data_IF_615074780434
#
_entry.id   IF_615074780434
#
_cell.length_a   1.000
_cell.length_b   1.000
_cell.length_c   1.000
_cell.angle_alpha   90.00
_cell.angle_beta   90.00
_cell.angle_gamma   90.00
#
_symmetry.space_group_name_H-M   'P 1'
#
loop_
_entity.id
_entity.type
_entity.pdbx_description
1 polymer ?
#
# COMPACT_ATOMS: atom_id res chain seq x y z
N UNK A 1 -4.82 79.98 26.64
CA UNK A 1 -6.42 79.95 26.25
C UNK A 1 -6.53 78.79 25.96
N UNK A 2 -7.02 78.13 26.34
CA UNK A 2 -7.76 76.45 25.82
C UNK A 2 -9.43 76.99 24.84
N UNK A 3 -10.18 75.80 24.23
CA UNK A 3 -9.24 74.80 23.31
C UNK A 3 -9.58 74.75 21.82
N UNK A 4 -9.86 74.04 21.27
CA UNK A 4 -10.54 73.02 20.19
C UNK A 4 -9.74 71.64 19.51
N UNK A 5 -9.94 70.65 19.65
CA UNK A 5 -10.45 69.93 18.92
C UNK A 5 -10.08 69.78 17.39
N UNK A 6 -9.53 68.73 16.70
CA UNK A 6 -9.53 67.03 16.71
C UNK A 6 -8.68 66.07 15.76
N UNK A 7 -8.13 64.88 16.46
CA UNK A 7 -8.22 64.27 16.71
C UNK A 7 -7.06 63.17 16.81
N UNK A 8 -6.85 62.02 17.70
CA UNK A 8 -5.66 61.04 17.19
C UNK A 8 -6.56 59.45 17.75
N UNK A 9 -6.48 58.74 16.11
CA UNK A 9 -6.74 57.20 16.54
C UNK A 9 -5.33 56.08 16.14
N UNK A 10 -5.14 55.53 17.14
CA UNK A 10 -4.20 54.29 16.99
C UNK A 10 -5.33 52.91 16.71
N UNK A 11 -4.61 52.14 16.56
CA UNK A 11 -5.18 50.70 16.70
C UNK A 11 -6.23 49.83 15.97
N UNK A 12 -6.39 49.04 15.34
CA UNK A 12 -7.02 47.81 15.92
C UNK A 12 -7.74 47.23 14.74
N UNK A 13 -8.00 45.93 14.38
CA UNK A 13 -9.02 44.78 14.10
C UNK A 13 -9.74 44.60 12.85
N UNK A 14 -8.87 43.85 12.26
CA UNK A 14 -10.09 42.92 11.84
C UNK A 14 -8.85 41.59 11.14
N UNK A 15 -9.34 40.74 12.61
CA UNK A 15 -9.12 39.53 12.93
C UNK A 15 -10.53 38.94 13.70
N UNK A 16 -11.96 39.34 13.35
CA UNK A 16 -12.47 39.05 13.77
C UNK A 16 -14.26 38.71 13.13
N UNK A 17 -14.11 38.04 12.03
CA UNK A 17 -15.09 37.42 11.35
C UNK A 17 -15.27 36.11 10.91
N UNK A 18 -14.89 34.95 11.49
CA UNK A 18 -15.06 33.69 11.91
C UNK A 18 -16.23 33.06 12.86
N UNK A 19 -16.16 33.61 13.78
CA UNK A 19 -17.15 33.00 14.81
C UNK A 19 -18.56 33.10 14.79
N UNK A 20 -19.13 33.91 13.83
CA UNK A 20 -20.58 34.06 14.30
C UNK A 20 -21.65 33.38 13.94
N UNK A 21 -21.26 32.32 12.66
CA UNK A 21 -21.66 31.22 11.36
C UNK A 21 -22.01 29.64 12.20
N UNK A 22 -20.50 29.70 13.29
CA UNK A 22 -20.63 28.59 14.25
C UNK A 22 -21.40 28.66 15.11
N UNK A 23 -21.59 29.60 15.81
CA UNK A 23 -22.78 29.95 17.04
C UNK A 23 -24.08 29.47 16.70
N UNK A 24 -24.52 30.35 15.56
CA UNK A 24 -25.83 29.81 15.10
C UNK A 24 -26.59 28.28 15.05
N UNK A 25 -25.49 27.41 14.66
CA UNK A 25 -25.43 26.16 14.25
C UNK A 25 -26.23 25.40 16.01
N UNK A 26 -24.97 25.96 16.90
CA UNK A 26 -25.50 25.47 18.14
C UNK A 26 -26.43 25.37 18.81
N UNK A 27 -27.19 26.65 18.14
CA UNK A 27 -28.59 26.61 19.10
C UNK A 27 -29.75 25.86 18.36
N UNK A 28 -29.54 25.32 16.98
CA UNK A 28 -30.89 24.14 16.56
C UNK A 28 -30.50 22.74 16.38
N UNK A 29 -28.98 22.36 16.83
CA UNK A 29 -28.65 21.01 17.27
C UNK A 29 -27.63 20.34 18.25
N UNK A 30 -28.62 20.31 19.37
CA UNK A 30 -27.49 19.82 20.73
C UNK A 30 -26.64 18.85 20.16
N UNK A 31 -26.91 17.52 19.35
CA UNK A 31 -26.48 16.55 18.97
C UNK A 31 -25.53 16.27 17.71
N UNK A 32 -25.04 17.84 17.33
CA UNK A 32 -23.78 17.51 16.13
C UNK A 32 -22.78 17.46 16.45
N UNK A 33 -22.35 15.97 16.78
CA UNK A 33 -20.76 16.06 16.91
C UNK A 33 -20.60 16.00 15.19
N UNK A 34 -19.26 17.44 15.41
CA UNK A 34 -18.71 18.18 14.39
C UNK A 34 -17.53 17.59 14.81
N UNK A 35 -17.24 16.45 13.75
CA UNK A 35 -16.13 15.93 13.14
C UNK A 35 -15.12 16.54 13.34
N UNK A 36 -14.33 17.53 14.18
CA UNK A 36 -12.88 18.20 13.58
C UNK A 36 -11.96 17.14 13.39
N UNK A 37 -11.49 17.34 11.81
CA UNK A 37 -10.41 16.44 11.44
C UNK A 37 -9.49 16.48 12.16
N UNK A 38 -9.10 16.15 13.40
CA UNK A 38 -7.71 16.25 14.10
C UNK A 38 -6.52 15.55 13.34
N UNK A 39 -5.70 17.02 13.09
CA UNK A 39 -4.26 16.56 12.39
C UNK A 39 -3.20 15.94 12.99
N UNK A 40 -3.37 14.71 13.47
CA UNK A 40 -2.05 13.60 14.45
C UNK A 40 -1.57 13.19 13.62
N UNK A 41 -0.30 13.51 13.69
CA UNK A 41 0.89 12.99 12.60
C UNK A 41 0.88 11.21 12.74
N UNK A 42 0.69 11.02 11.72
CA UNK A 42 1.49 9.67 12.08
C UNK A 42 0.12 8.26 12.44
N UNK A 43 -0.68 9.19 12.24
CA UNK A 43 -2.06 8.15 12.16
C UNK A 43 -3.03 8.23 11.07
N UNK A 44 -2.73 7.29 10.15
CA UNK A 44 -3.50 6.71 9.26
C UNK A 44 -4.50 5.12 9.30
N UNK A 45 -5.34 5.87 9.28
CA UNK A 45 -6.77 4.82 9.02
C UNK A 45 -6.32 3.77 8.32
N UNK A 46 -6.35 2.14 8.79
CA UNK A 46 -6.60 1.32 7.87
C UNK A 46 -8.06 0.91 7.27
N UNK A 47 -8.08 1.72 5.84
CA UNK A 47 -8.90 1.03 5.38
C UNK A 47 -9.38 -0.55 5.16
N UNK A 48 -9.53 -1.32 6.01
CA UNK A 48 -10.01 -2.66 5.74
C UNK A 48 -10.73 -2.96 4.39
N UNK A 49 -10.65 -3.74 3.63
CA UNK A 49 -10.69 -3.80 1.97
C UNK A 49 -11.41 -5.26 2.04
N UNK A 50 -11.21 -6.08 2.49
CA UNK A 50 -11.75 -7.73 2.85
C UNK A 50 -10.71 -8.08 3.91
N UNK A 51 -10.98 -8.96 4.71
CA UNK A 51 -10.53 -9.98 5.47
C UNK A 51 -8.63 -10.35 4.82
N UNK A 52 -8.09 -9.85 5.53
CA UNK A 52 -6.19 -10.02 5.63
C UNK A 52 -6.06 -9.00 4.59
N UNK A 53 -6.84 -8.08 3.90
CA UNK A 53 -6.29 -6.82 2.90
C UNK A 53 -6.56 -5.57 3.75
N UNK A 54 -5.39 -4.90 3.95
CA UNK A 54 -5.71 -3.44 3.91
C UNK A 54 -4.89 -2.51 3.39
N UNK A 55 -4.94 -1.38 3.44
CA UNK A 55 -4.85 0.02 2.85
C UNK A 55 -4.80 0.98 3.64
N UNK A 56 -3.65 2.34 3.61
CA UNK A 56 -3.37 3.02 4.51
C UNK A 56 -2.85 4.17 3.58
N UNK A 57 -2.96 5.24 3.59
CA UNK A 57 -2.16 6.20 3.31
C UNK A 57 -1.15 7.00 4.46
N UNK A 58 -0.07 7.14 4.73
CA UNK A 58 0.64 7.96 5.49
C UNK A 58 1.84 8.77 5.31
N UNK A 59 1.47 9.70 6.13
CA UNK A 59 2.62 11.31 6.02
C UNK A 59 3.47 11.06 6.58
N UNK A 60 4.69 10.82 5.99
CA UNK A 60 6.15 10.29 6.02
C UNK A 60 6.86 11.88 6.90
N UNK A 61 6.38 12.92 6.08
CA UNK A 61 6.73 14.30 6.36
C UNK A 61 5.79 15.53 6.70
N UNK A 62 6.35 16.29 7.03
CA UNK A 62 5.96 17.99 6.91
C UNK A 62 5.47 18.24 5.34
N UNK A 63 5.91 17.83 4.33
CA UNK A 63 6.41 18.50 3.38
C UNK A 63 5.09 17.64 2.54
N UNK A 64 4.16 17.03 3.07
CA UNK A 64 2.85 16.47 2.76
C UNK A 64 3.00 15.04 1.81
N UNK A 65 4.30 14.78 2.21
CA UNK A 65 4.60 13.65 1.55
C UNK A 65 4.28 12.51 1.82
N UNK A 66 3.36 11.52 1.17
CA UNK A 66 2.41 10.21 1.36
C UNK A 66 3.57 8.98 0.84
N UNK A 67 3.41 8.07 1.50
CA UNK A 67 3.53 6.49 1.20
C UNK A 67 1.85 6.00 1.57
N UNK A 68 1.69 5.05 0.19
CA UNK A 68 0.82 4.47 0.22
C UNK A 68 1.29 3.49 0.65
N UNK A 69 0.28 2.03 1.70
CA UNK A 69 0.72 1.02 2.10
C UNK A 69 -0.62 -0.08 1.72
N UNK A 70 -0.32 -1.19 1.35
CA UNK A 70 -1.21 -2.03 1.31
C UNK A 70 -0.57 -3.44 2.41
N UNK A 71 -1.50 -3.84 3.10
CA UNK A 71 -0.91 -4.78 4.06
C UNK A 71 -1.99 -6.06 3.63
N UNK A 72 -1.21 -7.24 3.24
CA UNK A 72 -1.59 -8.80 2.88
C UNK A 72 -1.10 -9.38 3.98
N UNK A 73 -2.51 -10.18 4.17
CA UNK A 73 -2.34 -11.76 5.14
C UNK A 73 -1.55 -12.75 4.17
N UNK A 74 -0.75 -13.23 4.46
CA UNK A 74 -0.16 -14.47 3.49
C UNK A 74 -0.92 -15.89 3.55
N UNK A 75 -1.58 -15.90 4.93
CA UNK A 75 -2.41 -16.75 5.06
C UNK A 75 -3.98 -16.95 3.83
N UNK A 76 -4.10 -15.73 3.72
CA UNK A 76 -5.49 -15.87 3.22
C UNK A 76 -5.25 -15.27 1.71
N UNK A 77 -3.91 -15.08 1.05
CA UNK A 77 -3.75 -14.70 -0.08
C UNK A 77 -2.16 -15.35 -0.56
N UNK A 78 -2.44 -14.97 -1.94
CA UNK A 78 -1.55 -15.78 -2.56
C UNK A 78 -0.51 -14.81 -3.59
N UNK A 79 0.70 -15.38 -3.52
CA UNK A 79 1.65 -14.48 -4.13
C UNK A 79 1.86 -14.66 -5.70
N UNK A 80 2.15 -14.21 -6.74
CA UNK A 80 2.36 -14.86 -8.06
C UNK A 80 2.93 -13.41 -8.72
N UNK A 81 4.37 -13.95 -9.16
CA UNK A 81 4.98 -13.42 -10.57
C UNK A 81 4.38 -13.22 -11.68
N UNK A 82 3.97 -12.79 -12.22
CA UNK A 82 3.94 -12.05 -13.63
C UNK A 82 4.25 -11.61 -14.34
N UNK A 83 5.37 -12.06 -15.19
CA UNK A 83 6.51 -11.67 -16.15
C UNK A 83 6.05 -12.34 -17.59
N UNK A 84 6.21 -11.38 -18.16
CA UNK A 84 6.34 -11.35 -20.21
C UNK A 84 6.96 -12.22 -20.32
N UNK A 85 8.34 -12.56 -20.11
CA UNK A 85 8.74 -13.72 -19.98
C UNK A 85 8.56 -15.26 -20.07
N UNK A 86 6.90 -15.22 -19.37
CA UNK A 86 6.28 -16.21 -19.01
C UNK A 86 5.46 -16.95 -19.97
N UNK A 87 4.84 -15.66 -20.48
CA UNK A 87 3.59 -15.25 -21.75
C UNK A 87 3.79 -15.54 -22.94
N UNK A 88 5.12 -14.58 -23.44
CA UNK A 88 5.56 -14.05 -24.22
C UNK A 88 5.10 -12.10 -24.78
N UNK A 89 4.26 -12.31 -24.17
CA UNK A 89 3.39 -11.20 -24.43
C UNK A 89 4.19 -9.68 -24.10
N UNK A 90 3.94 -8.89 -24.74
CA UNK A 90 3.83 -7.07 -24.09
C UNK A 90 4.34 -6.60 -22.78
N UNK A 91 4.81 -5.84 -22.69
CA UNK A 91 4.65 -5.24 -21.43
C UNK A 91 3.70 -4.75 -20.51
N UNK A 92 2.93 -4.31 -19.83
CA UNK A 92 1.23 -4.14 -19.08
C UNK A 92 1.29 -3.02 -18.32
N UNK A 93 0.09 -2.28 -18.32
CA UNK A 93 -0.13 -1.63 -17.08
C UNK A 93 -0.14 -2.12 -15.86
N UNK A 94 -0.13 -1.44 -14.96
CA UNK A 94 -0.72 -2.80 -13.54
C UNK A 94 -1.90 -3.22 -13.40
N UNK A 95 -2.93 -2.04 -13.64
CA UNK A 95 -4.26 -2.40 -13.95
C UNK A 95 -5.06 -3.93 -15.07
N UNK A 96 -4.14 -3.84 -16.50
CA UNK A 96 -4.41 -4.88 -17.60
C UNK A 96 -3.70 -6.04 -16.93
N UNK A 97 -2.35 -6.20 -15.94
CA UNK A 97 -1.70 -7.18 -15.46
C UNK A 97 -2.97 -7.56 -13.87
N UNK A 98 -3.45 -6.77 -13.61
CA UNK A 98 -4.84 -7.06 -12.44
C UNK A 98 -5.99 -7.80 -13.02
N UNK A 99 -6.19 -7.26 -14.04
CA UNK A 99 -7.54 -8.03 -14.74
C UNK A 99 -7.32 -9.38 -15.34
N UNK A 100 -6.23 -9.37 -15.97
CA UNK A 100 -5.87 -10.53 -16.73
C UNK A 100 -5.27 -11.40 -15.94
N UNK A 101 -4.55 -11.27 -14.98
CA UNK A 101 -4.19 -12.32 -13.45
C UNK A 101 -5.40 -12.47 -12.44
N UNK A 102 -6.43 -11.83 -12.82
CA UNK A 102 -6.89 -11.63 -11.38
C UNK A 102 -6.46 -11.19 -10.01
N UNK A 103 -5.36 -9.84 -10.85
CA UNK A 103 -4.46 -9.76 -9.13
C UNK A 103 -6.00 -8.69 -8.14
N UNK A 104 -5.68 -8.58 -6.86
CA UNK A 104 -6.50 -7.67 -5.88
C UNK A 104 -5.25 -6.97 -5.42
N UNK A 105 -4.26 -6.97 -5.94
CA UNK A 105 -2.90 -6.07 -5.31
C UNK A 105 -1.95 -6.44 -6.70
N UNK A 106 -1.31 -5.26 -6.92
CA UNK A 106 0.31 -5.93 -7.71
C UNK A 106 0.70 -4.57 -7.14
N UNK A 107 2.47 -4.85 -7.27
CA UNK A 107 3.83 -3.62 -6.86
C UNK A 107 4.62 -4.12 -8.54
N UNK A 108 5.76 -3.56 -8.68
CA UNK A 108 7.22 -4.05 -9.76
C UNK A 108 7.29 -5.14 -8.88
N UNK A 109 8.00 -6.22 -9.74
CA UNK A 109 8.37 -7.66 -9.28
C UNK A 109 10.19 -6.80 -8.81
N UNK A 110 10.43 -6.17 -10.00
CA UNK A 110 11.91 -5.65 -9.33
C UNK A 110 12.49 -4.70 -10.97
N UNK A 111 13.18 -4.19 -10.88
CA UNK A 111 13.84 -3.58 -11.85
C UNK A 111 14.65 -4.72 -13.04
N UNK A 112 14.40 -4.21 -14.00
CA UNK A 112 14.70 -4.88 -15.25
C UNK A 112 16.02 -4.57 -16.43
N UNK A 113 16.60 -5.11 -16.81
CA UNK A 113 17.51 -4.99 -17.74
C UNK A 113 17.23 -4.38 -18.90
N UNK A 114 18.17 -3.33 -20.45
CA UNK A 114 17.88 -2.62 -21.26
C UNK A 114 16.91 -3.64 -22.60
N UNK A 115 16.80 -4.58 -22.09
CA UNK A 115 15.92 -6.07 -22.61
C UNK A 115 14.26 -5.38 -22.88
N UNK A 116 14.33 -4.97 -21.60
CA UNK A 116 12.76 -4.32 -21.26
C UNK A 116 11.78 -5.77 -20.78
N UNK A 117 12.78 -6.72 -20.11
CA UNK A 117 11.90 -8.23 -19.45
C UNK A 117 12.76 -8.50 -18.86
N UNK A 118 13.67 -9.04 -18.70
CA UNK A 118 15.15 -9.89 -18.05
C UNK A 118 15.27 -8.82 -16.41
N UNK A 119 14.69 -9.45 -15.06
CA UNK A 119 15.37 -9.07 -13.96
C UNK A 119 17.06 -8.45 -14.02
N UNK A 120 17.31 -7.42 -13.26
CA UNK A 120 18.39 -7.04 -12.56
C UNK A 120 19.05 -8.45 -11.75
N UNK A 121 18.25 -9.00 -11.08
CA UNK A 121 18.17 -9.59 -10.00
C UNK A 121 18.19 -11.54 -10.05
N UNK A 122 18.50 -12.56 -9.45
CA UNK A 122 17.73 -13.63 -9.53
C UNK A 122 16.15 -13.80 -9.26
N UNK A 123 15.42 -14.30 -10.60
CA UNK A 123 14.31 -13.87 -10.35
C UNK A 123 13.29 -15.35 -11.01
N UNK A 124 12.46 -16.29 -10.43
CA UNK A 124 12.09 -17.45 -10.95
C UNK A 124 10.48 -17.28 -10.04
N UNK A 125 9.84 -18.27 -10.74
CA UNK A 125 8.04 -18.79 -10.17
C UNK A 125 7.95 -20.77 -11.19
N UNK A 126 8.27 -21.26 -10.01
CA UNK A 126 8.49 -23.32 -10.32
C UNK A 126 9.24 -23.29 -11.14
N UNK A 127 9.06 -23.48 -12.49
CA UNK A 127 10.31 -23.97 -13.50
C UNK A 127 10.51 -22.67 -14.27
N UNK A 128 9.86 -21.55 -14.25
CA UNK A 128 9.73 -20.48 -15.23
C UNK A 128 10.88 -19.75 -14.57
N UNK A 129 11.89 -19.04 -14.97
CA UNK A 129 13.35 -18.83 -14.70
C UNK A 129 13.21 -17.31 -15.75
N UNK A 130 13.28 -16.59 -14.73
CA UNK A 130 12.82 -15.00 -15.82
C UNK A 130 14.50 -14.48 -15.49
N UNK A 131 15.23 -14.53 -14.59
CA UNK A 131 16.99 -14.76 -14.28
C UNK A 131 17.66 -15.85 -13.31
N UNK A 132 18.53 -16.45 -14.11
CA UNK A 132 19.00 -17.25 -13.32
C UNK A 132 20.18 -17.04 -12.13
N UNK A 133 20.60 -15.16 -12.39
CA UNK A 133 22.00 -14.73 -12.00
C UNK A 133 21.56 -14.17 -10.43
N UNK A 134 22.06 -14.72 -9.27
CA UNK A 134 22.31 -14.06 -7.93
C UNK A 134 23.24 -12.68 -8.20
N UNK A 135 22.48 -11.59 -8.03
CA UNK A 135 23.55 -10.22 -8.38
C UNK A 135 23.93 -10.57 -6.80
N UNK A 136 25.14 -9.74 -6.82
CA UNK A 136 25.78 -9.96 -5.39
C UNK A 136 25.56 -8.98 -4.74
N UNK A 137 25.49 -7.24 -5.25
CA UNK A 137 25.02 -6.21 -4.48
C UNK A 137 23.45 -6.41 -3.95
N UNK A 138 22.60 -7.45 -4.33
CA UNK A 138 21.32 -7.43 -3.80
C UNK A 138 21.42 -7.96 -2.70
N UNK A 139 20.65 -8.05 -1.28
CA UNK A 139 20.31 -8.54 -0.13
C UNK A 139 19.35 -9.34 0.05
N UNK A 140 18.06 -8.72 -0.62
CA UNK A 140 16.73 -9.65 0.00
C UNK A 140 16.07 -10.31 -0.97
N UNK A 141 15.37 -11.37 -0.85
CA UNK A 141 14.72 -12.50 -1.55
C UNK A 141 13.21 -12.50 -0.83
N UNK A 142 12.25 -11.47 -1.60
CA UNK A 142 10.97 -12.20 -1.40
C UNK A 142 10.29 -13.90 -1.99
N UNK A 143 10.17 -14.48 -1.38
CA UNK A 143 9.98 -15.86 -1.30
C UNK A 143 8.53 -15.80 -1.10
N UNK A 144 7.83 -17.03 -1.96
CA UNK A 144 6.19 -16.99 -1.47
C UNK A 144 5.86 -18.67 -2.36
N UNK A 145 4.92 -19.71 -1.43
CA UNK A 145 4.34 -20.81 -1.84
C UNK A 145 5.58 -21.88 -1.48
N UNK A 146 5.92 -21.81 0.12
CA UNK A 146 6.76 -22.96 0.57
C UNK A 146 6.75 -24.53 -0.14
N UNK A 147 7.40 -24.98 -0.18
CA UNK A 147 7.71 -26.97 -0.66
C UNK A 147 7.18 -27.27 0.91
N UNK A 148 6.87 -26.77 2.02
CA UNK A 148 7.22 -26.95 3.36
C UNK A 148 6.15 -26.52 4.18
N UNK A 149 5.06 -26.95 4.90
CA UNK A 149 4.13 -25.83 5.48
C UNK A 149 4.27 -25.94 7.06
N UNK A 150 5.59 -26.00 7.07
CA UNK A 150 6.18 -24.92 8.60
C UNK A 150 7.08 -23.99 8.57
N UNK A 151 7.18 -24.16 6.62
CA UNK A 151 7.67 -22.44 6.58
C UNK A 151 6.32 -21.35 6.37
N UNK A 152 7.15 -20.22 6.96
CA UNK A 152 6.24 -18.88 5.80
C UNK A 152 5.82 -18.73 5.12
N UNK A 153 4.62 -19.08 4.37
CA UNK A 153 3.86 -18.98 3.28
C UNK A 153 4.60 -17.97 2.21
N UNK A 154 5.05 -16.77 2.33
CA UNK A 154 5.46 -15.19 2.00
C UNK A 154 6.47 -14.51 2.96
N UNK A 155 7.45 -14.67 2.88
CA UNK A 155 8.58 -13.82 3.62
C UNK A 155 9.74 -13.35 2.86
N UNK A 156 10.60 -12.12 3.29
CA UNK A 156 11.71 -11.39 2.86
C UNK A 156 13.15 -12.35 3.65
N UNK A 157 13.55 -13.18 2.70
CA UNK A 157 14.95 -13.65 2.82
C UNK A 157 16.05 -13.00 2.98
N UNK A 158 16.73 -12.57 4.07
CA UNK A 158 18.07 -11.65 4.41
C UNK A 158 19.39 -12.61 4.06
N UNK A 159 19.90 -12.04 3.24
CA UNK A 159 21.31 -12.70 2.91
C UNK A 159 21.96 -12.49 4.26
N UNK A 160 21.53 -11.71 5.45
CA UNK A 160 22.68 -12.21 6.52
C UNK A 160 21.99 -13.28 7.14
N UNK A 161 21.32 -13.47 6.91
CA UNK A 161 20.95 -15.01 7.30
C UNK A 161 21.79 -15.88 6.90
N UNK A 162 22.37 -16.67 7.76
CA UNK A 162 23.42 -17.77 7.26
C UNK A 162 22.85 -18.92 6.34
N UNK A 163 21.78 -19.37 6.24
CA UNK A 163 20.90 -20.51 5.74
C UNK A 163 19.89 -19.72 4.36
N UNK A 164 20.61 -18.60 4.09
CA UNK A 164 19.62 -17.73 2.76
C UNK A 164 19.61 -19.26 1.58
N UNK A 165 20.79 -19.32 1.39
CA UNK A 165 20.40 -20.11 -0.09
C UNK A 165 19.91 -21.68 -0.20
N UNK A 166 20.13 -21.66 1.25
CA UNK A 166 18.85 -23.27 1.12
C UNK A 166 17.43 -23.08 1.74
N UNK A 167 17.18 -21.61 2.02
CA UNK A 167 15.78 -21.53 2.52
C UNK A 167 15.34 -21.01 1.20
N UNK A 168 15.80 -19.85 0.20
CA UNK A 168 15.23 -19.98 -1.22
C UNK A 168 14.80 -21.09 -1.95
N UNK A 169 15.30 -22.06 -1.90
CA UNK A 169 15.25 -22.94 -2.79
C UNK A 169 14.01 -23.86 -2.04
N UNK A 170 13.63 -23.46 -1.09
CA UNK A 170 12.43 -24.35 -0.34
C UNK A 170 11.08 -23.73 -0.52
N UNK A 171 11.23 -22.81 -2.05
CA UNK A 171 10.12 -21.67 -2.26
C UNK A 171 9.94 -22.03 -3.60
N UNK A 172 8.97 -21.72 -4.35
CA UNK A 172 8.75 -21.73 -5.67
C UNK A 172 8.56 -20.07 -6.32
N UNK A 173 8.38 -18.95 -5.63
CA UNK A 173 8.09 -18.01 -6.34
C UNK A 173 9.33 -17.20 -5.53
N UNK A 174 10.26 -16.78 -6.33
CA UNK A 174 11.62 -16.27 -5.27
C UNK A 174 11.67 -14.51 -6.22
N UNK A 175 11.81 -13.89 -5.45
CA UNK A 175 12.36 -12.06 -6.41
C UNK A 175 13.69 -11.70 -5.65
N UNK A 176 14.63 -11.81 -6.19
CA UNK A 176 15.85 -11.07 -5.55
C UNK A 176 16.00 -9.21 -6.03
N UNK A 177 16.70 -8.67 -5.02
CA UNK A 177 16.39 -6.88 -5.27
C UNK A 177 17.21 -6.63 -3.94
N UNK A 178 17.80 -5.19 -3.93
CA UNK A 178 18.51 -4.73 -3.03
C UNK A 178 17.83 -4.08 -2.19
N UNK A 179 18.59 -5.13 -0.73
CA UNK A 179 18.04 -5.12 0.92
C UNK A 179 18.30 -3.57 1.48
N UNK A 180 17.36 -2.88 1.63
CA UNK A 180 17.36 -1.44 1.85
C UNK A 180 17.20 -1.45 3.67
N UNK A 181 16.78 -2.11 4.22
CA UNK A 181 16.34 -2.31 5.47
C UNK A 181 17.16 -4.17 6.08
N UNK A 182 17.72 -4.33 6.81
CA UNK A 182 17.57 -5.96 7.61
C UNK A 182 16.62 -6.16 8.38
N UNK A 183 17.00 -7.26 9.02
CA UNK A 183 16.31 -7.98 10.09
C UNK A 183 16.19 -7.38 11.21
N UNK A 184 17.66 -6.94 11.82
CA UNK A 184 17.94 -6.08 12.78
C UNK A 184 17.04 -4.28 12.81
N UNK A 185 16.04 -4.08 12.01
CA UNK A 185 16.00 -2.91 11.49
C UNK A 185 16.82 -1.74 10.89
N UNK A 186 17.76 -2.28 10.26
CA UNK A 186 19.02 -1.15 10.40
C UNK A 186 18.41 -1.31 8.71
N UNK A 187 19.07 0.14 8.70
CA UNK A 187 19.14 0.81 7.13
C UNK A 187 20.62 0.91 6.94
N UNK A 188 20.77 0.21 5.18
CA UNK A 188 22.04 -0.11 5.06
C UNK A 188 22.21 0.69 3.36
N UNK A 189 21.31 1.73 3.21
CA UNK A 189 21.92 2.28 2.48
C UNK A 189 22.49 4.07 3.02
N UNK A 190 22.73 4.32 2.24
CA UNK A 190 23.72 5.77 2.58
C UNK A 190 22.96 7.06 2.28
N UNK A 191 22.36 8.38 3.05
CA UNK A 191 22.19 9.57 2.41
C UNK A 191 22.73 10.14 1.44
N UNK A 192 21.67 10.80 0.95
CA UNK A 192 22.25 11.75 -0.68
C UNK A 192 22.19 11.22 -1.90
N UNK A 193 21.47 10.05 -1.69
CA UNK A 193 20.95 9.63 -3.19
C UNK A 193 20.48 10.63 -4.00
N UNK A 194 20.02 9.92 -5.28
CA UNK A 194 18.76 10.71 -6.14
C UNK A 194 17.41 10.82 -5.75
N UNK A 195 16.89 11.58 -6.28
CA UNK A 195 15.40 11.14 -5.48
C UNK A 195 14.71 10.70 -6.62
N UNK A 196 13.98 10.09 -6.37
CA UNK A 196 12.91 9.38 -6.83
C UNK A 196 11.18 8.53 -6.34
N UNK A 197 10.58 8.80 -7.09
CA UNK A 197 9.60 7.74 -6.27
C UNK A 197 9.55 6.57 -6.38
N UNK A 198 9.36 6.06 -4.89
CA UNK A 198 9.92 4.54 -4.72
C UNK A 198 8.54 3.34 -4.46
N UNK A 199 8.91 2.08 -4.91
CA UNK A 199 8.03 0.92 -4.68
C UNK A 199 8.78 0.08 -4.14
N UNK A 200 8.62 -0.53 -2.90
CA UNK A 200 9.37 -1.49 -1.70
C UNK A 200 8.00 -2.20 -1.30
N UNK A 201 8.89 -3.54 -1.07
CA UNK A 201 8.56 -4.57 -0.58
C UNK A 201 8.44 -4.85 0.95
N UNK A 202 7.77 -4.76 1.93
CA UNK A 202 8.43 -5.57 3.53
C UNK A 202 7.36 -6.39 4.10
N UNK A 203 8.24 -7.41 5.02
CA UNK A 203 7.37 -8.08 5.98
C UNK A 203 7.40 -7.30 6.97
N UNK A 204 6.36 -7.36 7.73
CA UNK A 204 6.54 -6.76 9.19
C UNK A 204 6.42 -7.51 10.69
N UNK A 205 7.05 -7.17 11.50
CA UNK A 205 6.63 -8.20 12.63
C UNK A 205 6.05 -9.48 12.95
N UNK A 206 4.57 -9.06 12.40
CA UNK A 206 3.22 -10.16 12.47
C UNK A 206 3.30 -11.22 11.33
N UNK A 207 4.38 -11.10 10.46
CA UNK A 207 4.64 -11.63 9.02
C UNK A 207 3.69 -11.70 8.05
N UNK A 208 3.25 -10.12 8.02
CA UNK A 208 2.21 -9.80 6.73
C UNK A 208 3.35 -9.34 5.83
N UNK A 209 2.83 -9.50 4.52
CA UNK A 209 3.27 -9.02 3.55
C UNK A 209 2.74 -6.89 3.23
N UNK A 210 3.82 -5.99 3.09
CA UNK A 210 3.62 -5.07 2.81
C UNK A 210 4.13 -4.26 1.60
N UNK A 211 3.18 -4.00 0.35
CA UNK A 211 3.29 -3.10 -1.01
C UNK A 211 3.41 -2.03 -0.15
N UNK A 212 4.59 -1.47 -0.42
CA UNK A 212 4.88 -0.08 0.08
C UNK A 212 5.19 1.31 -1.53
N UNK A 213 4.32 2.25 -1.39
CA UNK A 213 4.66 2.62 -2.72
C UNK A 213 4.92 4.38 -2.28
N UNK A 214 5.89 5.07 -2.45
CA UNK A 214 6.18 7.07 -2.68
C UNK A 214 6.02 7.24 -4.11
N UNK A 215 5.11 8.36 -4.09
CA UNK A 215 4.57 9.16 -5.28
C UNK A 215 5.91 9.89 -5.29
N UNK A 216 6.01 11.04 -4.48
CA UNK A 216 7.18 12.20 -4.43
C UNK A 216 8.32 11.70 -4.56
N UNK A 217 8.78 12.62 -5.16
CA UNK A 217 10.36 11.89 -5.14
C UNK A 217 10.97 12.16 -3.96
N UNK A 218 11.55 10.89 -3.43
CA UNK A 218 12.64 11.28 -1.91
C UNK A 218 13.96 10.29 -2.56
N UNK A 219 14.67 11.14 -1.28
CA UNK A 219 16.37 9.93 -0.94
C UNK A 219 15.61 8.62 -0.39
N UNK A 220 16.44 7.88 -0.92
CA UNK A 220 16.24 6.34 -0.59
C UNK A 220 16.25 6.22 1.39
N UNK A 221 16.83 6.69 1.72
CA UNK A 221 17.74 6.99 3.12
C UNK A 221 16.51 7.48 3.79
N UNK A 222 16.00 8.52 3.06
CA UNK A 222 15.23 8.93 4.28
C UNK A 222 13.56 8.62 3.66
N UNK A 223 13.61 7.58 3.03
CA UNK A 223 12.17 6.93 2.50
C UNK A 223 12.03 5.87 3.99
N UNK A 224 13.49 5.33 3.92
CA UNK A 224 13.70 3.70 4.98
C UNK A 224 13.81 4.41 6.70
N UNK A 225 14.58 5.59 6.89
CA UNK A 225 13.95 6.50 8.10
C UNK A 225 12.65 6.52 8.42
N UNK A 226 12.17 6.90 7.46
CA UNK A 226 10.76 7.34 7.98
C UNK A 226 9.64 6.43 7.84
N UNK A 227 10.06 5.42 6.94
CA UNK A 227 8.93 4.35 7.24
C UNK A 227 9.09 3.35 8.18
N UNK A 228 10.54 3.34 9.31
CA UNK A 228 10.92 3.13 10.18
C UNK A 228 9.87 3.52 11.25
N UNK A 229 9.41 4.95 11.41
CA UNK A 229 9.09 5.32 12.34
C UNK A 229 7.36 5.21 12.16
N UNK A 230 6.58 4.95 11.46
CA UNK A 230 5.28 4.55 10.92
C UNK A 230 4.87 3.38 11.79
N UNK A 231 3.83 3.68 12.32
CA UNK A 231 3.24 2.22 12.77
C UNK A 231 2.55 0.99 12.28
N UNK A 232 4.32 0.28 11.08
CA UNK A 232 3.87 -0.43 10.43
C UNK A 232 4.50 -1.50 10.38
N UNK A 233 5.48 -1.56 12.09
CA UNK A 233 6.07 -2.65 12.34
C UNK A 233 7.18 -3.34 11.28
N UNK A 234 7.55 -2.84 10.43
CA UNK A 234 8.71 -3.16 9.06
C UNK A 234 9.90 -4.22 9.95
N UNK A 235 9.96 -4.71 9.28
CA UNK A 235 11.30 -5.66 9.72
C UNK A 235 12.12 -5.56 8.52
N UNK A 236 12.48 -6.53 7.46
CA UNK A 236 12.81 -6.38 6.16
C UNK A 236 12.41 -5.78 5.53
N UNK A 237 12.88 -4.73 4.71
CA UNK A 237 12.33 -3.95 3.48
C UNK A 237 13.08 -4.04 1.89
N UNK A 238 12.50 -4.94 1.11
CA UNK A 238 13.59 -4.72 -0.37
C UNK A 238 12.79 -4.01 -1.14
N UNK A 239 13.82 -3.09 -1.84
CA UNK A 239 13.13 -1.99 -2.93
C UNK A 239 13.29 -2.74 -4.37
N UNK A 240 12.26 -2.27 -4.69
CA UNK A 240 11.86 -3.01 -5.97
C UNK A 240 11.93 -2.68 -7.24
N UNK A 241 11.47 -1.07 -7.44
CA UNK A 241 11.59 -0.12 -8.39
C UNK A 241 11.44 1.78 -8.24
N UNK A 242 12.23 2.25 -8.60
CA UNK A 242 11.87 3.68 -8.84
C UNK A 242 11.82 4.76 -9.98
N UNK A 243 11.48 5.98 -9.75
CA UNK A 243 11.66 6.77 -10.66
C UNK A 243 10.33 6.93 -11.61
N UNK A 244 9.45 7.28 -12.80
CA UNK A 244 8.35 6.88 -13.28
C UNK A 244 8.08 5.46 -13.17
N UNK A 245 8.46 4.74 -13.36
CA UNK A 245 8.36 3.13 -13.18
C UNK A 245 7.88 2.64 -11.89
N UNK A 246 8.45 3.27 -10.82
CA UNK A 246 7.48 2.83 -9.42
C UNK A 246 6.06 3.03 -9.52
N UNK A 247 5.37 1.82 -9.31
CA UNK A 247 4.08 1.85 -9.18
C UNK A 247 3.15 0.52 -8.27
N UNK A 248 1.78 0.84 -7.82
CA UNK A 248 1.24 0.23 -7.03
C UNK A 248 -0.39 -0.10 -7.36
N UNK A 249 -0.66 -1.40 -7.55
CA UNK A 249 -1.97 -1.15 -7.59
C UNK A 249 -2.73 -1.79 -6.46
N UNK A 250 -3.64 -1.51 -6.22
CA UNK A 250 -5.29 -1.96 -5.61
C UNK A 250 -6.29 -1.69 -6.33
N UNK A 251 -7.16 -3.16 -6.04
CA UNK A 251 -8.39 -3.58 -7.39
C UNK A 251 -8.91 -4.60 -5.98
N UNK A 252 -9.91 -3.89 -5.33
CA UNK A 252 -10.98 -5.01 -4.75
C UNK A 252 -12.45 -3.89 -4.96
N UNK A 253 -13.61 -4.52 -4.53
CA UNK A 253 -14.94 -4.44 -4.91
C UNK A 253 -14.84 -2.44 -4.12
N UNK A 254 -14.33 -2.57 -3.36
CA UNK A 254 -14.64 -1.49 -2.00
C UNK A 254 -13.22 -0.35 -2.64
N UNK A 255 -12.38 -0.58 -3.11
CA UNK A 255 -10.99 0.59 -3.47
C UNK A 255 -10.39 -0.25 -4.73
N UNK A 256 -10.83 0.59 -6.03
CA UNK A 256 -9.76 0.26 -7.11
C UNK A 256 -9.23 1.65 -7.11
N UNK A 257 -7.40 1.60 -7.58
CA UNK A 257 -6.36 2.73 -7.12
C UNK A 257 -5.39 2.15 -8.15
N UNK A 258 -4.79 2.21 -9.34
CA UNK A 258 -3.35 2.43 -9.76
C UNK A 258 -2.46 3.67 -9.15
N UNK A 259 -1.57 3.14 -8.65
CA UNK A 259 -0.42 4.74 -8.44
C UNK A 259 0.34 4.54 -9.39
N UNK A 260 0.92 5.44 -9.78
CA UNK A 260 2.89 5.95 -11.03
C UNK A 260 3.31 6.83 -10.30
N UNK A 261 4.74 6.15 -9.94
CA UNK A 261 5.53 7.27 -9.77
C UNK A 261 5.90 8.47 -10.96
N UNK A 262 6.89 9.27 -10.91
CA UNK A 262 6.33 10.50 -11.56
C UNK A 262 7.74 10.66 -12.08
N UNK A 263 7.85 10.79 -13.63
CA UNK A 263 9.01 11.45 -14.42
C UNK A 263 9.14 12.48 -15.01
N UNK A 264 10.51 12.69 -14.77
CA UNK A 264 10.37 14.16 -15.46
C UNK A 264 9.22 14.86 -16.88
N UNK A 265 9.50 14.08 -17.62
CA UNK A 265 8.57 14.26 -18.75
C UNK A 265 6.94 14.49 -18.62
N UNK A 266 6.04 13.67 -17.41
CA UNK A 266 4.89 14.11 -16.97
C UNK A 266 4.93 15.68 -16.83
N UNK A 267 5.89 16.57 -15.97
CA UNK A 267 5.96 17.76 -16.79
C UNK A 267 5.13 18.33 -17.74
N UNK A 268 5.87 17.36 -19.16
CA UNK A 268 5.82 18.26 -20.43
C UNK A 268 4.75 17.35 -21.18
N UNK A 269 3.64 16.83 -20.75
CA UNK A 269 2.78 15.99 -21.41
C UNK A 269 1.62 15.89 -20.46
N UNK A 270 0.63 16.80 -20.98
CA UNK A 270 -1.12 16.61 -20.13
C UNK A 270 -1.62 15.43 -20.48
N UNK A 271 -1.08 14.61 -19.23
CA UNK A 271 -1.98 13.03 -19.36
C UNK A 271 -1.03 11.99 -18.67
N UNK A 272 -1.81 11.12 -17.58
CA UNK A 272 -1.38 9.89 -17.43
C UNK A 272 -0.54 9.23 -17.97
N UNK A 273 0.91 9.24 -18.29
CA UNK A 273 1.40 7.94 -19.37
C UNK A 273 1.05 6.70 -18.25
N UNK A 274 0.92 5.67 -18.44
CA UNK A 274 0.37 4.40 -17.42
C UNK A 274 1.73 4.02 -17.88
N UNK A 275 2.46 4.04 -16.66
CA UNK A 275 3.81 2.68 -17.09
C UNK A 275 3.21 0.89 -17.66
N UNK A 276 4.00 0.97 -18.55
CA UNK A 276 4.15 -0.32 -18.92
C UNK A 276 5.35 -1.08 -18.05
N UNK A 277 4.93 -2.23 -16.87
CA UNK A 277 5.83 -3.11 -16.90
C UNK A 277 6.05 -4.12 -17.49
N UNK A 278 7.29 -4.78 -17.36
CA UNK A 278 7.10 -6.43 -17.66
C UNK A 278 7.21 -7.59 -16.66
N UNK A 279 7.36 -7.20 -15.13
CA UNK A 279 6.99 -8.16 -14.13
C UNK A 279 6.92 -7.00 -13.29
N UNK A 280 5.86 -8.05 -13.02
CA UNK A 280 4.91 -7.35 -11.64
C UNK A 280 4.65 -8.60 -10.42
N UNK A 281 4.49 -8.18 -8.96
CA UNK A 281 4.78 -8.90 -7.90
C UNK A 281 3.23 -8.70 -7.68
N UNK A 282 2.18 -10.00 -8.00
CA UNK A 282 0.77 -9.95 -7.78
C UNK A 282 0.03 -10.90 -5.95
N UNK A 283 -0.65 -10.29 -6.13
CA UNK A 283 -1.56 -11.32 -5.04
C UNK A 283 -2.84 -11.25 -5.29
N UNK A 284 -3.08 -12.33 -4.97
CA UNK A 284 -4.45 -13.64 -5.20
C UNK A 284 -5.18 -13.90 -4.05
N UNK A 285 -6.41 -14.23 -4.12
CA UNK A 285 -7.24 -14.59 -3.09
C UNK A 285 -6.88 -16.10 -3.08
N UNK A 286 -6.56 -16.78 -1.92
CA UNK A 286 -6.22 -18.15 -1.91
C UNK A 286 -8.26 -18.89 -2.52
N UNK A 287 -8.17 -19.82 -3.01
CA UNK A 287 -9.52 -20.06 -2.95
C UNK A 287 -10.63 -20.72 -2.44
N UNK A 288 -9.91 -20.56 -0.91
CA UNK A 288 -10.72 -21.12 0.37
C UNK A 288 -11.26 -19.95 0.77
N UNK A 289 -10.48 -18.38 0.26
CA UNK A 289 -11.46 -17.13 0.91
C UNK A 289 -12.28 -16.28 0.52
N UNK A 290 -12.30 -17.08 -0.93
CA UNK A 290 -13.28 -16.48 -2.33
C UNK A 290 -14.85 -17.11 -1.60
N UNK A 291 -14.92 -18.57 -1.10
CA UNK A 291 -15.91 -19.12 -0.74
C UNK A 291 -16.70 -18.26 0.66
N UNK A 292 -15.86 -18.19 1.43
CA UNK A 292 -16.10 -17.47 2.69
C UNK A 292 -16.65 -16.00 1.99
N UNK A 293 -16.20 -14.97 1.26
CA UNK A 293 -16.81 -13.75 0.76
C UNK A 293 -18.15 -14.11 0.40
N UNK A 294 -17.98 -15.02 -0.87
CA UNK A 294 -19.27 -15.11 -1.15
C UNK A 294 -20.83 -15.79 -0.05
N UNK A 295 -20.26 -16.69 0.98
CA UNK A 295 -21.01 -17.19 1.66
C UNK A 295 -21.26 -15.69 2.25
N UNK A 296 -20.59 -14.23 3.16
CA UNK A 296 -21.15 -13.46 3.26
C UNK A 296 -22.11 -12.59 2.87
N UNK A 297 -21.91 -12.36 1.61
CA UNK A 297 -22.34 -11.94 0.54
C UNK A 297 -24.06 -12.62 0.25
N UNK A 298 -23.86 -14.11 0.02
CA UNK A 298 -25.37 -14.71 0.63
C UNK A 298 -26.00 -14.74 1.76
N UNK A 299 -25.51 -14.14 2.80
CA UNK A 299 -26.02 -14.26 4.40
C UNK A 299 -27.08 -12.87 4.35
N UNK A 300 -27.17 -11.94 4.05
CA UNK A 300 -27.75 -10.46 3.83
C UNK A 300 -28.87 -10.87 2.77
N UNK A 301 -29.83 -11.52 3.75
CA UNK A 301 -31.36 -11.50 3.30
C UNK A 301 -32.35 -10.72 4.19
N UNK A 302 -33.09 -10.16 3.38
CA UNK A 302 -34.04 -9.17 4.39
C UNK A 302 -35.11 -10.44 5.26
N UNK A 303 -34.87 -10.14 6.18
CA UNK A 303 -35.93 -11.26 7.32
C UNK A 303 -37.19 -10.30 7.13
N UNK A 304 -38.01 -10.73 6.50
CA UNK A 304 -39.04 -9.59 6.86
C UNK A 304 -39.77 -9.89 8.09
N UNK A 305 -39.78 -9.12 9.03
CA UNK A 305 -40.70 -8.68 10.09
C UNK A 305 -41.82 -9.02 9.80
N UNK A 306 -42.47 -10.35 10.36
CA UNK A 306 -43.71 -10.65 10.47
C UNK A 306 -44.06 -9.97 11.38
N UNK A 307 -45.63 -9.25 10.84
CA UNK A 307 -46.27 -8.49 11.72
C UNK A 307 -47.14 -9.76 12.79
N UNK A 308 -47.10 -9.51 14.12
CA UNK A 308 -47.99 -10.55 14.85
C UNK A 308 -49.23 -9.61 15.32
N UNK A 309 -50.23 -10.27 14.56
CA UNK A 309 -51.43 -10.01 14.82
C UNK A 309 -52.00 -10.46 15.99
N UNK A 310 -51.97 -9.57 16.92
CA UNK A 310 -52.98 -9.55 18.20
C UNK A 310 -53.81 -9.52 18.36
N UNK A 311 -55.05 -10.27 17.62
CA UNK A 311 -56.22 -10.36 17.83
C UNK A 311 -56.76 -10.70 19.28
N UNK A 312 -57.80 -9.56 19.95
CA UNK A 312 -58.19 -9.66 21.19
C UNK A 312 -59.56 -10.71 21.12
N UNK A 313 -59.81 -11.37 22.05
CA UNK A 313 -61.06 -11.84 22.29
C UNK A 313 -61.77 -11.74 23.88
N UNK A 314 -62.80 -10.80 23.97
CA UNK A 314 -63.42 -10.60 25.03
C UNK A 314 -64.51 -10.98 24.88
N UNK A 315 -65.35 -11.70 25.96
CA UNK A 315 -65.87 -12.78 26.45
C UNK A 315 -65.93 -14.09 27.25
N UNK A 316 -66.52 -14.25 28.52
CA UNK A 316 -67.98 -13.83 28.88
C UNK A 316 -68.22 -15.48 28.75
N UNK A 317 -67.67 -16.20 29.90
CA UNK A 317 -68.65 -16.68 31.33
C UNK A 317 -67.90 -17.18 31.70
#
# INVERSE_FOLDING_TARGET
>A
MHPSTACVLTRGGIARLLPLVALICRLFCPDAHVWAADTHKGFALWDQLEPGLAFGEFQMNENETRIAVVRIDPARFDFVLCARSEDGLAARSLHEWGEQRDLVAAINASMYLQDNSTSTGYMRQGDHINNGHIAQRFGAFFVAAPDDPSLPTATIVDRDNPGWRETITRYALVIQNYRMINADRRILWTPGGPLYSISAVANDGDGHILFLHCREPVDAYDFARQILHLPLNVRTVMYVEGGGQAGLLVRTASLEREMNGRFAADFLVTGNIRTMLPNVLGVRRKAGATKALNSDLSGTSPHCIGTRNIMGSTGAD
#
